data_IF_108098287882
#
_entry.id   IF_108098287882
#
_cell.length_a   1.000
_cell.length_b   1.000
_cell.length_c   1.000
_cell.angle_alpha   90.00
_cell.angle_beta   90.00
_cell.angle_gamma   90.00
#
_symmetry.space_group_name_H-M   'P 1'
#
loop_
_entity.id
_entity.type
_entity.pdbx_description
1 polymer ?
#
# COMPACT_ATOMS: atom_id res chain seq x y z
N UNK A 1 18.01 17.46 -9.75
CA UNK A 1 17.70 16.11 -9.77
C UNK A 1 16.05 15.52 -9.82
N UNK A 2 15.43 15.42 -10.65
CA UNK A 2 13.61 15.58 -9.72
C UNK A 2 13.80 13.97 -8.78
N UNK A 3 12.70 14.07 -7.36
CA UNK A 3 12.29 13.14 -6.68
C UNK A 3 11.32 11.87 -7.63
N UNK A 4 11.52 11.30 -8.40
CA UNK A 4 10.74 10.44 -9.29
C UNK A 4 10.46 9.13 -8.26
N UNK A 5 9.46 8.85 -8.01
CA UNK A 5 8.68 7.68 -7.84
C UNK A 5 8.44 7.34 -6.81
N UNK A 6 7.42 6.45 -6.40
CA UNK A 6 7.10 5.47 -5.20
C UNK A 6 5.86 6.63 -4.51
N UNK A 7 5.36 7.22 -4.95
CA UNK A 7 3.95 7.71 -4.49
C UNK A 7 2.74 6.27 -4.19
N UNK A 8 2.59 5.68 -4.99
CA UNK A 8 1.69 4.04 -5.05
C UNK A 8 2.97 2.77 -4.71
N UNK A 9 2.12 2.15 -3.63
CA UNK A 9 2.61 0.58 -4.02
C UNK A 9 1.24 0.03 -3.72
N UNK A 10 1.32 -1.62 -4.07
CA UNK A 10 0.76 -2.74 -4.11
C UNK A 10 1.13 -3.23 -2.69
N UNK A 11 -0.04 -3.98 -1.55
CA UNK A 11 0.10 -4.30 -0.68
C UNK A 11 0.02 -5.83 -1.04
N UNK A 12 0.03 -7.00 -0.74
CA UNK A 12 0.15 -8.00 -0.61
C UNK A 12 -0.53 -8.80 0.34
N UNK A 13 -1.98 -9.27 0.38
CA UNK A 13 -2.50 -9.37 1.58
C UNK A 13 -2.50 -10.77 1.63
N UNK A 14 -2.39 -11.27 3.07
CA UNK A 14 -2.30 -12.62 3.50
C UNK A 14 -3.02 -13.97 2.77
N UNK A 15 -4.65 -13.01 2.51
CA UNK A 15 -5.89 -14.26 1.98
C UNK A 15 -5.97 -13.63 0.30
N UNK A 16 -4.54 -13.38 -0.18
CA UNK A 16 -4.12 -13.64 -1.81
C UNK A 16 -4.66 -12.14 -2.04
N UNK A 17 -4.41 -11.71 -3.74
CA UNK A 17 -4.60 -10.28 -4.19
C UNK A 17 -3.46 -9.35 -3.27
N UNK A 18 -3.77 -8.50 -3.96
CA UNK A 18 -3.40 -7.03 -3.70
C UNK A 18 -4.39 -5.76 -3.50
N UNK A 19 -3.52 -4.87 -2.95
CA UNK A 19 -4.23 -3.44 -2.72
C UNK A 19 -3.55 -2.77 -2.98
N UNK A 20 -3.97 -1.38 -3.86
CA UNK A 20 -3.14 -0.05 -4.08
C UNK A 20 -3.30 0.84 -2.82
N UNK A 21 -2.00 1.19 -2.22
CA UNK A 21 -1.55 1.86 -1.38
C UNK A 21 -0.93 3.56 -1.60
N UNK A 22 -1.28 4.39 -1.39
CA UNK A 22 -0.39 5.50 -1.48
C UNK A 22 0.42 5.61 -0.29
N UNK A 23 1.58 6.48 -0.88
CA UNK A 23 2.94 6.65 0.52
C UNK A 23 2.77 8.43 0.59
N UNK A 24 2.40 8.57 1.53
CA UNK A 24 2.86 10.13 1.82
C UNK A 24 4.47 10.46 2.05
N UNK A 25 4.89 10.99 1.51
CA UNK A 25 6.13 10.84 1.83
C UNK A 25 6.97 12.22 3.04
N UNK A 26 5.55 13.42 3.19
CA UNK A 26 6.10 13.85 4.26
C UNK A 26 5.23 13.90 5.72
N UNK A 27 4.95 13.02 5.68
CA UNK A 27 4.16 12.65 7.33
C UNK A 27 5.19 11.59 8.04
N UNK A 28 5.66 11.22 9.08
CA UNK A 28 6.47 10.36 9.96
C UNK A 28 5.93 9.35 10.10
N UNK A 29 6.77 8.22 10.16
CA UNK A 29 6.12 6.38 9.69
C UNK A 29 5.31 5.71 10.24
N UNK A 30 4.51 6.75 10.72
CA UNK A 30 2.97 6.43 11.16
C UNK A 30 1.97 5.74 10.28
N UNK A 31 0.28 5.27 10.33
CA UNK A 31 -0.35 5.05 9.84
C UNK A 31 -1.00 6.22 9.29
N UNK A 32 -0.83 7.44 9.48
CA UNK A 32 -0.96 8.73 8.52
C UNK A 32 -0.47 8.82 7.23
N UNK A 33 0.70 7.93 7.15
CA UNK A 33 1.74 7.42 6.03
C UNK A 33 1.09 7.25 4.58
N UNK A 34 0.24 6.24 5.10
CA UNK A 34 -0.41 5.45 4.30
C UNK A 34 -2.04 5.52 3.98
N UNK A 35 -2.35 5.38 2.32
CA UNK A 35 -3.80 5.99 2.59
C UNK A 35 -3.84 4.75 1.39
N UNK A 36 -5.58 3.92 1.61
CA UNK A 36 -5.32 2.81 0.78
C UNK A 36 -6.39 3.61 -0.22
N UNK A 37 -6.57 3.34 -1.46
CA UNK A 37 -7.53 3.63 -3.03
C UNK A 37 -8.00 2.84 -3.50
N UNK A 38 -8.23 2.10 -3.08
CA UNK A 38 -8.99 1.08 -3.98
C UNK A 38 -9.46 -0.23 -3.96
N UNK A 39 -10.77 -0.92 -4.27
CA UNK A 39 -10.71 -2.42 -4.14
C UNK A 39 -9.43 -3.49 -4.07
N UNK A 40 -9.70 -4.84 -3.87
CA UNK A 40 -8.59 -5.92 -3.61
C UNK A 40 -8.73 -5.97 -5.20
N UNK A 41 -7.07 -5.93 -5.49
CA UNK A 41 -6.94 -6.55 -7.57
C UNK A 41 -6.44 -8.17 -6.99
N UNK A 42 -6.55 -8.62 -8.19
CA UNK A 42 -5.66 -9.88 -7.86
C UNK A 42 -4.23 -9.85 -9.31
N UNK A 43 -4.25 -8.99 -10.09
CA UNK A 43 -3.15 -8.76 -10.88
C UNK A 43 -2.97 -7.49 -10.81
N UNK A 44 -1.87 -7.51 -9.96
CA UNK A 44 -1.13 -5.80 -9.83
C UNK A 44 -0.50 -5.30 -11.11
N UNK A 45 -0.17 -3.94 -11.68
CA UNK A 45 0.76 -3.64 -12.81
C UNK A 45 2.24 -4.04 -12.63
N UNK A 46 2.48 -4.56 -13.88
CA UNK A 46 3.85 -5.61 -13.60
C UNK A 46 5.04 -4.72 -13.03
N UNK A 47 5.07 -2.95 -13.21
CA UNK A 47 6.15 -2.23 -12.87
C UNK A 47 5.52 -2.06 -11.44
N UNK A 48 4.43 -2.73 -10.89
CA UNK A 48 4.30 -1.69 -9.53
C UNK A 48 5.45 -2.39 -8.47
N UNK A 49 5.19 -1.06 -7.45
CA UNK A 49 6.08 -1.80 -6.10
C UNK A 49 5.29 -2.68 -5.55
N UNK A 50 5.24 -3.85 -4.91
CA UNK A 50 4.71 -4.69 -3.95
C UNK A 50 5.66 -4.75 -2.61
N UNK A 51 4.52 -4.71 -1.62
CA UNK A 51 5.34 -4.91 -0.01
C UNK A 51 4.40 -5.97 0.86
N UNK A 52 4.54 -6.53 1.34
CA UNK A 52 3.79 -7.39 2.34
C UNK A 52 3.29 -6.37 3.65
N UNK A 53 1.87 -7.12 3.51
CA UNK A 53 1.25 -6.37 5.11
C UNK A 53 1.89 -6.32 6.23
N UNK A 54 2.91 -7.46 6.47
CA UNK A 54 3.81 -7.61 7.65
C UNK A 54 4.33 -6.28 7.80
N UNK A 55 5.06 -5.62 6.82
CA UNK A 55 6.28 -4.14 7.08
C UNK A 55 5.25 -3.24 7.60
N UNK A 56 3.50 -2.84 7.46
CA UNK A 56 2.35 -2.02 7.48
C UNK A 56 2.10 -1.78 9.05
N UNK A 57 2.01 -0.81 8.91
CA UNK A 57 1.14 -0.02 10.93
C UNK A 57 0.19 -0.96 10.43
N UNK A 58 -0.69 -1.50 12.09
CA UNK A 58 -1.65 -2.37 12.48
C UNK A 58 -2.71 -1.94 12.12
N UNK A 59 -3.15 -0.82 12.06
CA UNK A 59 -4.36 -0.08 11.68
C UNK A 59 -4.95 0.05 9.91
N UNK A 60 -3.25 -0.16 9.47
CA UNK A 60 -3.62 0.08 8.07
C UNK A 60 -3.65 -1.06 7.44
N UNK A 61 -3.33 -2.44 8.22
CA UNK A 61 -3.73 -4.00 7.66
C UNK A 61 -4.76 -4.01 7.84
N UNK A 62 -5.61 -3.45 9.03
CA UNK A 62 -7.51 -3.53 9.12
C UNK A 62 -7.86 -2.72 8.17
N UNK A 63 -7.34 -1.69 7.65
CA UNK A 63 -8.31 -0.82 6.55
C UNK A 63 -8.33 -2.05 5.45
N UNK A 64 -7.16 -2.95 5.04
CA UNK A 64 -6.80 -3.36 3.79
C UNK A 64 -7.36 -4.26 3.48
N UNK A 65 -8.59 -5.06 4.68
CA UNK A 65 -9.54 -6.53 4.63
C UNK A 65 -10.85 -5.49 5.08
N UNK A 66 -11.12 -4.17 5.49
CA UNK A 66 -12.66 -3.61 5.22
C UNK A 66 -12.81 -2.85 3.61
N UNK A 67 -11.85 -3.68 2.43
CA UNK A 67 -12.68 -3.10 1.74
C UNK A 67 -12.84 -4.61 0.51
#
# INVERSE_FOLDING_TARGET
MGLKHKKYIYVKRADGGFVKVRVLKSRQEDESKYVVIGPKVIRPPPTAVIVNEEGLPESVKKELYNL
#
